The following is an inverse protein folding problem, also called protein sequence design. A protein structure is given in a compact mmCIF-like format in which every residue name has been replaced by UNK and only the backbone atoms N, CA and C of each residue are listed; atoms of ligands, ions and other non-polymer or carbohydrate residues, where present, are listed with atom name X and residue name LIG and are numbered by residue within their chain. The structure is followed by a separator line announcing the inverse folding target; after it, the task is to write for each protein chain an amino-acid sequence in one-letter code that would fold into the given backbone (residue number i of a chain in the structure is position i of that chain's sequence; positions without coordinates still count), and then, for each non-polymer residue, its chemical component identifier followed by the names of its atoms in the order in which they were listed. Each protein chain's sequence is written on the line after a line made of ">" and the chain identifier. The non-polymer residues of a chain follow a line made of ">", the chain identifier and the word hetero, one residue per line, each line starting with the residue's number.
data_IF_238402707146
#
_entry.id   IF_238402707146
#
_cell.length_a   1.000
_cell.length_b   1.000
_cell.length_c   1.000
_cell.angle_alpha   90.00
_cell.angle_beta   90.00
_cell.angle_gamma   90.00
#
_symmetry.space_group_name_H-M   'P 1'
#
loop_
_entity.id
_entity.type
_entity.pdbx_description
1 polymer ?
#
# COMPACT_ATOMS: atom_id res chain seq x y z
N UNK A 1 7.75 -5.13 11.37
CA UNK A 1 8.94 -4.31 11.59
C UNK A 1 7.93 -2.82 11.30
N UNK A 2 7.92 -1.46 11.78
CA UNK A 2 7.13 -0.58 12.01
C UNK A 2 8.27 0.64 12.15
N UNK A 3 9.75 0.62 12.16
CA UNK A 3 10.69 1.51 11.68
C UNK A 3 10.16 1.75 10.09
N UNK A 4 10.70 3.29 9.85
CA UNK A 4 9.82 3.57 8.41
C UNK A 4 10.42 5.18 8.26
N UNK A 5 11.38 5.16 6.75
CA UNK A 5 12.02 6.18 6.47
C UNK A 5 10.57 7.34 5.91
N UNK A 6 10.59 8.49 5.61
CA UNK A 6 9.85 9.44 5.58
C UNK A 6 9.51 9.40 3.68
N UNK A 7 8.67 8.85 3.13
CA UNK A 7 8.12 9.04 1.48
C UNK A 7 8.24 10.44 1.02
N UNK A 8 8.64 11.06 0.99
CA UNK A 8 8.13 12.54 0.38
C UNK A 8 7.04 13.28 1.51
N UNK A 9 6.29 14.03 0.74
CA UNK A 9 5.03 15.14 1.19
C UNK A 9 3.96 14.19 1.75
N UNK A 10 3.49 13.25 1.52
CA UNK A 10 2.15 12.57 1.69
C UNK A 10 1.91 12.07 3.43
N UNK A 11 3.10 11.83 3.93
CA UNK A 11 3.14 10.94 5.49
C UNK A 11 3.66 9.80 5.12
N UNK A 12 3.37 9.45 4.04
CA UNK A 12 3.62 8.00 4.36
C UNK A 12 5.50 7.84 4.07
N UNK A 13 5.55 6.45 4.74
CA UNK A 13 6.95 5.54 5.25
C UNK A 13 7.13 4.43 4.16
N UNK A 14 8.78 4.34 4.14
CA UNK A 14 8.71 2.76 3.23
C UNK A 14 9.89 2.10 4.70
N UNK A 15 9.75 0.75 5.20
CA UNK A 15 10.38 0.16 5.95
C UNK A 15 10.80 -0.81 5.13
N UNK A 16 10.97 -2.01 5.44
CA UNK A 16 11.40 -3.24 5.40
C UNK A 16 10.81 -3.91 4.34
N UNK A 17 10.59 -3.53 3.45
CA UNK A 17 9.43 -3.67 1.94
C UNK A 17 8.08 -3.58 2.65
N UNK A 18 7.58 -2.87 2.77
CA UNK A 18 6.31 -2.47 3.38
C UNK A 18 6.19 -0.47 3.62
N UNK A 19 4.60 -0.20 3.23
CA UNK A 19 4.58 1.24 3.02
C UNK A 19 3.64 1.33 4.16
N UNK A 20 4.06 2.82 4.66
CA UNK A 20 3.06 2.46 6.10
C UNK A 20 2.32 3.84 5.10
N UNK A 21 0.93 4.27 5.00
CA UNK A 21 0.45 5.09 5.03
C UNK A 21 -0.80 5.47 5.81
N UNK A 22 -1.18 6.70 6.35
CA UNK A 22 -1.91 7.68 7.20
C UNK A 22 -3.34 7.27 6.61
N UNK A 23 -4.47 7.18 7.03
CA UNK A 23 -5.73 7.16 6.05
C UNK A 23 -6.35 8.20 6.51
N UNK A 24 -7.26 8.78 5.49
CA UNK A 24 -8.37 9.58 5.74
C UNK A 24 -9.28 9.89 6.96
N UNK A 25 -9.90 8.13 6.85
CA UNK A 25 -10.78 7.63 8.02
C UNK A 25 -10.12 7.86 9.47
N UNK A 26 -8.93 7.85 9.59
CA UNK A 26 -7.84 7.18 10.73
C UNK A 26 -7.54 5.58 10.21
N UNK A 27 -6.36 5.76 11.31
CA UNK A 27 -5.08 4.77 11.01
C UNK A 27 -4.82 4.61 9.95
N UNK A 28 -3.55 3.36 10.00
CA UNK A 28 -2.17 3.27 9.26
C UNK A 28 -2.90 1.90 8.55
N UNK A 29 -2.53 2.12 6.71
CA UNK A 29 -2.88 1.39 6.06
C UNK A 29 -0.81 0.90 6.41
N UNK A 30 -0.78 -1.04 5.82
CA UNK A 30 0.58 -1.13 5.93
C UNK A 30 0.29 -2.13 5.33
N UNK A 31 1.61 -1.95 3.92
CA UNK A 31 1.20 -2.95 2.59
C UNK A 31 2.34 -2.91 1.42
N UNK A 32 1.80 -3.16 0.24
CA UNK A 32 3.07 -3.36 -0.47
C UNK A 32 2.31 -3.20 -1.81
N UNK A 33 2.63 -2.35 -2.89
CA UNK A 33 1.88 -2.19 -4.24
C UNK A 33 2.69 -2.98 -5.27
N UNK A 34 2.47 -3.70 -6.31
CA UNK A 34 2.46 -4.24 -7.48
C UNK A 34 2.49 -3.74 -8.64
N UNK A 35 3.14 -3.53 -9.60
CA UNK A 35 3.18 -2.89 -10.75
C UNK A 35 3.83 -3.89 -12.15
N UNK A 36 2.96 -4.23 -12.72
CA UNK A 36 3.65 -5.34 -13.80
C UNK A 36 2.59 -4.97 -15.42
N UNK A 37 3.29 -5.42 -16.02
CA UNK A 37 2.61 -5.34 -17.56
C UNK A 37 1.22 -6.05 -17.30
N UNK A 38 0.16 -4.86 -17.56
CA UNK A 38 -1.62 -5.22 -17.48
C UNK A 38 -1.93 -5.85 -16.13
N UNK A 39 -1.27 -5.67 -15.05
CA UNK A 39 -1.72 -5.78 -13.45
C UNK A 39 -1.03 -4.59 -12.83
N UNK A 40 -1.84 -4.04 -11.93
CA UNK A 40 -1.61 -3.06 -10.67
C UNK A 40 -2.26 -3.61 -9.87
N UNK A 41 -1.19 -4.13 -8.74
CA UNK A 41 -1.90 -4.71 -6.89
C UNK A 41 -2.03 -4.01 -6.13
N UNK A 42 -2.72 -3.90 -5.58
CA UNK A 42 -2.18 -3.30 -3.67
C UNK A 42 -2.71 -3.89 -2.92
N UNK A 43 -1.67 -4.32 -2.13
CA UNK A 43 -2.58 -5.24 -0.93
C UNK A 43 -1.73 -4.41 0.58
N UNK A 44 -2.66 -4.62 1.35
CA UNK A 44 -2.18 -4.62 3.08
C UNK A 44 -3.61 -4.97 4.17
N UNK A 45 -2.96 -3.94 5.05
CA UNK A 45 -3.56 -4.12 6.09
C UNK A 45 -3.76 -3.26 7.23
N UNK A 46 -4.82 -2.79 8.08
CA UNK A 46 -4.77 -1.86 9.22
C UNK A 46 -3.61 -2.80 10.14
N UNK A 47 -3.52 -1.56 10.83
CA UNK A 47 -2.54 -2.00 12.29
C UNK A 47 -3.52 -2.80 13.44
N UNK A 48 -2.26 -4.26 13.64
CA UNK A 48 -3.27 -5.34 14.52
C UNK A 48 -3.67 -6.10 13.75
N UNK A 49 -3.33 -6.08 11.77
CA UNK A 49 -4.68 -6.71 11.00
C UNK A 49 -5.99 -7.36 10.93
N UNK A 50 -6.55 -6.11 12.18
CA UNK A 50 -8.02 -6.51 11.81
C UNK A 50 -8.52 -6.02 10.72
N UNK A 51 -8.31 -5.81 9.35
CA UNK A 51 -8.84 -5.27 8.27
C UNK A 51 -7.79 -5.49 7.24
N UNK A 52 -7.96 -6.53 6.03
CA UNK A 52 -6.55 -6.60 5.02
C UNK A 52 -7.69 -5.87 3.46
N UNK A 53 -6.93 -5.78 2.84
CA UNK A 53 -7.45 -5.56 1.63
C UNK A 53 -6.55 -5.73 0.14
N UNK A 54 -7.39 -6.87 -0.42
CA UNK A 54 -6.52 -6.81 -1.80
C UNK A 54 -7.17 -6.57 -3.01
N UNK A 55 -6.37 -5.43 -3.91
CA UNK A 55 -7.30 -4.61 -4.41
C UNK A 55 -6.23 -5.33 -6.00
N UNK A 56 -6.38 -5.68 -7.29
CA UNK A 56 -6.16 -6.31 -8.85
C UNK A 56 -6.69 -5.31 -9.58
N UNK A 57 -6.11 -4.86 -10.44
CA UNK A 57 -7.01 -4.08 -11.56
C UNK A 57 -5.72 -4.48 -12.87
N UNK A 58 -6.91 -5.09 -13.79
CA UNK A 58 -6.46 -4.96 -15.24
C UNK A 58 -6.27 -3.55 -15.62
N UNK A 59 -4.75 -3.56 -16.22
CA UNK A 59 -4.42 -2.40 -17.03
C UNK A 59 -4.30 -2.47 -18.61
N UNK A 60 -4.73 -3.65 -19.03
CA UNK A 60 -4.27 -3.62 -20.44
C UNK A 60 -4.99 -3.04 -21.25
N UNK A 61 -3.83 -2.02 -22.18
CA UNK A 61 -4.31 -1.07 -23.02
C UNK A 61 -5.20 -1.59 -23.77
N UNK A 62 -6.58 -1.49 -24.03
CA UNK A 62 -7.44 -1.83 -25.52
C UNK A 62 -6.56 -1.86 -26.74
N UNK A 63 -6.22 -2.68 -27.07
CA UNK A 63 -5.61 -2.90 -28.53
C UNK A 63 -6.77 -2.58 -29.91
#
# INVERSE_FOLDING_TARGET
>A
MRTTVPMGGTGAGYGLGLISRPLSCGGVYWGHGGDLPGYETRGGATDYGRAVIEKVVDTALCG
#
